data_IF_003667164161
#
_entry.id   IF_003667164161
#
_cell.length_a   1.000
_cell.length_b   1.000
_cell.length_c   1.000
_cell.angle_alpha   90.00
_cell.angle_beta   90.00
_cell.angle_gamma   90.00
#
_symmetry.space_group_name_H-M   'P 1'
#
loop_
_entity.id
_entity.type
_entity.pdbx_description
1 polymer ?
#
# COMPACT_ATOMS: atom_id res chain seq x y z
N UNK A 1 -26.95 -31.74 2.42
CA UNK A 1 -26.30 -32.15 3.50
C UNK A 1 -25.19 -33.00 3.88
N UNK A 2 -24.22 -32.11 4.64
CA UNK A 2 -22.89 -32.91 5.06
C UNK A 2 -23.23 -34.09 6.62
N UNK A 3 -22.55 -34.57 6.42
CA UNK A 3 -22.33 -35.48 7.21
C UNK A 3 -20.60 -35.66 7.66
N UNK A 4 -20.86 -35.37 8.88
CA UNK A 4 -19.62 -35.54 9.64
C UNK A 4 -18.89 -36.53 9.27
N UNK A 5 -17.44 -36.74 10.10
CA UNK A 5 -16.69 -37.91 10.07
C UNK A 5 -17.02 -39.05 10.48
N UNK A 6 -18.19 -39.56 11.45
CA UNK A 6 -18.93 -39.84 11.56
C UNK A 6 -20.60 -40.54 11.15
N UNK A 7 -20.30 -39.74 10.06
CA UNK A 7 -22.00 -40.02 9.08
C UNK A 7 -23.06 -39.77 9.53
N UNK A 8 -23.02 -38.54 10.77
CA UNK A 8 -24.20 -37.84 10.88
C UNK A 8 -24.48 -36.39 10.20
N UNK A 9 -25.72 -36.24 9.90
CA UNK A 9 -26.02 -34.70 8.94
C UNK A 9 -26.35 -33.77 9.92
N UNK A 10 -25.14 -32.85 9.66
CA UNK A 10 -24.88 -31.63 10.41
C UNK A 10 -25.49 -30.50 9.76
N UNK A 11 -26.54 -30.21 10.45
CA UNK A 11 -27.34 -29.20 10.12
C UNK A 11 -26.60 -27.69 10.69
N UNK A 12 -26.10 -26.45 10.05
CA UNK A 12 -26.15 -25.72 10.54
C UNK A 12 -24.57 -25.48 10.70
N UNK A 13 -23.77 -26.22 10.42
CA UNK A 13 -22.09 -26.06 10.34
C UNK A 13 -21.53 -25.98 9.31
N UNK A 14 -20.32 -24.55 9.20
CA UNK A 14 -19.56 -24.10 8.14
C UNK A 14 -18.79 -25.12 7.85
N UNK A 15 -18.46 -25.93 6.50
CA UNK A 15 -17.44 -26.80 6.04
C UNK A 15 -16.22 -25.54 5.31
N UNK A 16 -14.83 -26.52 5.62
CA UNK A 16 -13.93 -25.71 5.16
C UNK A 16 -13.52 -26.18 4.06
N UNK A 17 -12.98 -25.95 2.78
CA UNK A 17 -12.14 -26.69 2.21
C UNK A 17 -10.84 -25.68 1.86
N UNK A 18 -9.63 -25.95 2.11
CA UNK A 18 -8.37 -25.49 2.39
C UNK A 18 -7.20 -26.02 1.75
N UNK A 19 -6.65 -25.32 0.25
CA UNK A 19 -5.81 -25.71 -0.50
C UNK A 19 -4.80 -24.60 -0.88
N UNK A 20 -3.40 -25.13 -1.04
CA UNK A 20 -2.82 -24.03 -1.28
C UNK A 20 -3.38 -22.79 -2.89
N UNK A 21 -4.29 -23.30 -3.50
CA UNK A 21 -4.89 -22.72 -4.81
C UNK A 21 -5.95 -21.53 -4.18
N UNK A 22 -7.13 -22.38 -2.98
CA UNK A 22 -8.25 -21.25 -2.51
C UNK A 22 -8.79 -21.94 -1.00
N UNK A 23 -9.18 -21.23 -0.57
CA UNK A 23 -10.23 -21.22 0.34
C UNK A 23 -11.66 -21.24 0.12
N UNK A 24 -12.65 -22.48 0.11
CA UNK A 24 -13.78 -22.54 -0.26
C UNK A 24 -13.96 -22.89 1.34
N UNK A 25 -15.32 -22.27 1.61
CA UNK A 25 -16.04 -22.28 3.12
C UNK A 25 -17.69 -22.46 1.97
N UNK A 26 -18.01 -23.56 2.52
CA UNK A 26 -19.53 -24.18 2.59
C UNK A 26 -20.35 -23.93 3.36
N UNK A 27 -21.34 -22.66 3.51
CA UNK A 27 -22.17 -22.68 4.47
C UNK A 27 -23.92 -23.06 4.23
N UNK A 28 -24.68 -23.43 5.02
CA UNK A 28 -26.05 -23.98 4.95
C UNK A 28 -26.81 -22.58 4.73
N UNK A 29 -27.92 -22.43 3.70
CA UNK A 29 -28.75 -21.03 3.79
C UNK A 29 -29.82 -21.90 3.66
N UNK A 30 -30.68 -21.87 4.75
CA UNK A 30 -32.10 -22.11 4.44
C UNK A 30 -32.17 -23.83 3.78
N UNK A 31 -32.90 -24.12 2.53
CA UNK A 31 -32.83 -25.08 1.79
C UNK A 31 -31.77 -25.26 0.61
N UNK A 32 -30.68 -24.51 0.50
CA UNK A 32 -29.64 -24.35 0.05
C UNK A 32 -28.13 -24.54 0.98
N UNK A 33 -27.15 -24.48 -0.48
CA UNK A 33 -25.79 -23.96 0.32
C UNK A 33 -25.39 -22.65 -0.54
N UNK A 34 -24.96 -21.46 0.27
CA UNK A 34 -24.04 -20.55 -0.27
C UNK A 34 -22.33 -20.92 -0.56
N UNK A 35 -22.06 -21.04 -1.01
CA UNK A 35 -20.17 -20.97 -1.46
C UNK A 35 -19.73 -19.62 -1.60
N UNK A 36 -18.36 -19.82 -0.34
CA UNK A 36 -17.37 -18.36 -0.39
C UNK A 36 -16.14 -19.50 -1.15
N UNK A 37 -15.44 -19.04 -2.36
CA UNK A 37 -14.70 -19.43 -2.85
C UNK A 37 -13.63 -17.83 -2.52
N UNK A 38 -12.44 -18.30 -2.16
CA UNK A 38 -11.23 -17.10 -1.86
C UNK A 38 -10.26 -17.57 -2.60
N UNK A 39 -9.32 -16.98 -3.62
CA UNK A 39 -8.19 -17.01 -4.15
C UNK A 39 -7.35 -16.16 -4.11
N UNK A 40 -6.26 -16.42 -4.44
CA UNK A 40 -5.08 -15.27 -5.64
C UNK A 40 -5.02 -16.22 -6.98
N UNK A 41 -5.33 -15.32 -7.67
CA UNK A 41 -5.44 -15.70 -9.49
C UNK A 41 -2.96 -16.28 -9.31
N UNK A 42 -2.76 -15.17 -9.34
CA UNK A 42 -1.36 -15.42 -9.51
C UNK A 42 -0.55 -16.55 -9.18
N UNK A 43 -1.05 -16.65 -7.28
CA UNK A 43 -0.73 -18.08 -6.84
C UNK A 43 -1.01 -19.18 -7.23
N UNK A 44 -2.01 -19.40 -8.03
CA UNK A 44 -2.58 -20.20 -8.64
C UNK A 44 -1.71 -20.98 -10.13
N UNK A 45 -0.78 -19.41 -10.66
CA UNK A 45 -0.26 -19.90 -11.51
C UNK A 45 1.43 -19.97 -11.52
N UNK A 46 1.68 -19.15 -10.41
CA UNK A 46 3.40 -18.69 -10.29
C UNK A 46 3.58 -19.55 -9.35
N UNK A 47 3.26 -20.12 -7.86
CA UNK A 47 3.18 -20.24 -6.99
C UNK A 47 3.29 -18.99 -5.92
N UNK A 48 3.43 -18.08 -6.53
CA UNK A 48 3.36 -16.83 -5.56
C UNK A 48 2.58 -16.11 -5.97
N UNK A 49 2.29 -14.86 -5.11
CA UNK A 49 1.29 -13.63 -5.77
C UNK A 49 1.95 -12.39 -5.72
N UNK A 50 3.54 -12.32 -6.19
CA UNK A 50 4.54 -11.41 -6.62
C UNK A 50 3.66 -11.19 -8.47
N UNK A 51 4.18 -11.92 -9.32
CA UNK A 51 3.87 -11.66 -10.52
C UNK A 51 2.30 -11.51 -11.20
N UNK A 52 2.17 -10.05 -11.76
CA UNK A 52 1.07 -9.86 -11.88
C UNK A 52 0.87 -10.81 -13.11
N UNK A 53 -0.28 -11.30 -13.20
CA UNK A 53 -1.05 -12.02 -14.32
C UNK A 53 -1.12 -11.15 -15.86
N UNK A 54 -0.75 -12.31 -16.72
CA UNK A 54 -1.61 -11.63 -18.32
C UNK A 54 -2.86 -12.01 -18.22
N UNK A 55 -3.50 -11.51 -19.37
CA UNK A 55 -4.90 -11.83 -19.52
C UNK A 55 -5.53 -13.49 -19.67
N UNK A 56 -4.02 -14.14 -20.43
CA UNK A 56 -4.51 -15.52 -20.86
C UNK A 56 -4.04 -16.34 -19.74
N UNK A 57 -3.24 -16.26 -18.55
CA UNK A 57 -2.38 -16.47 -17.25
C UNK A 57 -3.68 -16.36 -16.26
N UNK A 58 -5.23 -15.54 -16.35
CA UNK A 58 -5.81 -14.87 -15.71
C UNK A 58 -6.94 -15.90 -16.17
N UNK A 59 -7.65 -16.58 -17.54
CA UNK A 59 -8.39 -17.21 -17.40
C UNK A 59 -8.07 -18.91 -17.35
N UNK A 60 -6.69 -19.07 -17.71
CA UNK A 60 -5.92 -20.15 -16.95
C UNK A 60 -5.93 -20.83 -15.72
N UNK A 61 -5.98 -19.50 -14.64
CA UNK A 61 -5.80 -20.04 -13.01
C UNK A 61 -7.16 -19.80 -12.74
N UNK A 62 -8.15 -19.13 -13.53
CA UNK A 62 -10.05 -19.24 -13.24
C UNK A 62 -9.94 -21.07 -13.96
N UNK A 63 -10.17 -21.30 -14.90
CA UNK A 63 -9.86 -23.14 -15.72
C UNK A 63 -9.23 -23.97 -14.42
N UNK A 64 -8.39 -23.84 -14.13
CA UNK A 64 -6.98 -24.80 -13.38
C UNK A 64 -8.36 -24.72 -11.79
N UNK A 65 -8.79 -23.72 -11.21
CA UNK A 65 -9.23 -23.66 -10.28
C UNK A 65 -10.64 -24.66 -9.95
N UNK A 66 -11.72 -24.31 -11.31
CA UNK A 66 -12.42 -25.26 -11.60
C UNK A 66 -12.38 -26.54 -12.42
N UNK A 67 -11.13 -26.87 -12.47
CA UNK A 67 -10.87 -28.14 -12.74
C UNK A 67 -11.06 -28.87 -11.35
N UNK A 68 -10.17 -28.65 -10.81
CA UNK A 68 -9.42 -28.97 -9.46
C UNK A 68 -11.12 -28.72 -8.30
N UNK A 69 -11.54 -28.01 -8.78
CA UNK A 69 -13.31 -28.18 -8.41
C UNK A 69 -13.94 -29.09 -8.37
N UNK A 70 -14.22 -29.24 -9.70
CA UNK A 70 -14.77 -31.17 -10.44
C UNK A 70 -13.72 -32.35 -10.09
N UNK A 71 -12.69 -32.13 -9.68
CA UNK A 71 -11.97 -33.37 -9.30
C UNK A 71 -12.67 -33.81 -7.84
N UNK A 72 -12.90 -33.00 -7.14
CA UNK A 72 -13.60 -32.88 -5.90
C UNK A 72 -14.71 -33.20 -5.56
N UNK A 73 -15.45 -33.54 -7.26
CA UNK A 73 -17.03 -33.24 -6.96
C UNK A 73 -17.81 -32.44 -7.11
N UNK A 74 -17.24 -31.42 -6.55
CA UNK A 74 -17.80 -30.03 -7.09
C UNK A 74 -18.21 -28.96 -8.36
N UNK A 75 -19.47 -29.16 -8.31
CA UNK A 75 -19.87 -29.14 -10.09
C UNK A 75 -20.05 -27.33 -10.09
N UNK A 76 -18.91 -26.49 -10.13
CA UNK A 76 -19.53 -25.27 -9.96
C UNK A 76 -19.02 -24.54 -11.23
N UNK A 77 -20.49 -23.37 -11.73
CA UNK A 77 -19.68 -22.57 -12.88
C UNK A 77 -19.48 -21.25 -12.09
N UNK A 78 -17.77 -21.23 -12.59
CA UNK A 78 -17.40 -20.53 -11.75
C UNK A 78 -17.71 -18.65 -12.61
N UNK A 79 -17.71 -18.66 -13.94
CA UNK A 79 -18.10 -17.52 -14.83
C UNK A 79 -19.25 -17.12 -14.54
N UNK A 80 -20.15 -17.30 -13.91
CA UNK A 80 -21.60 -17.66 -13.43
C UNK A 80 -21.52 -16.88 -11.86
N UNK A 81 -19.96 -17.23 -11.12
CA UNK A 81 -19.96 -16.97 -9.97
C UNK A 81 -20.44 -14.94 -9.26
N UNK A 82 -20.46 -14.71 -8.59
CA UNK A 82 -20.53 -13.63 -8.13
C UNK A 82 -19.62 -12.88 -7.67
N UNK A 83 -18.96 -11.94 -7.81
CA UNK A 83 -17.80 -11.26 -6.88
C UNK A 83 -17.94 -10.39 -5.86
N UNK A 84 -17.79 -11.18 -4.24
CA UNK A 84 -17.93 -10.35 -3.65
C UNK A 84 -16.63 -9.25 -2.85
N UNK A 85 -15.61 -9.65 -3.55
CA UNK A 85 -14.46 -8.90 -3.30
C UNK A 85 -13.54 -8.88 -4.29
N UNK A 86 -12.81 -7.76 -4.74
CA UNK A 86 -11.50 -8.03 -5.90
C UNK A 86 -10.26 -7.12 -5.35
N UNK A 87 -9.39 -7.72 -5.05
CA UNK A 87 -8.21 -7.20 -4.72
C UNK A 87 -7.16 -6.73 -6.21
N UNK A 88 -7.06 -5.31 -6.85
CA UNK A 88 -6.17 -5.19 -7.54
C UNK A 88 -5.01 -4.75 -7.14
N UNK A 89 -3.94 -5.24 -7.74
CA UNK A 89 -2.58 -4.72 -7.43
C UNK A 89 -1.57 -4.36 -8.13
N UNK A 90 0.05 -3.62 -7.68
CA UNK A 90 1.35 -3.21 -8.41
C UNK A 90 1.86 -3.93 -7.98
N UNK A 91 2.85 -3.99 -7.92
CA UNK A 91 4.09 -3.89 -7.44
C UNK A 91 4.94 -2.98 -8.41
N UNK A 92 5.77 -2.04 -7.53
CA UNK A 92 6.96 -0.83 -7.97
C UNK A 92 8.17 -1.53 -7.58
N UNK A 93 9.02 -1.05 -7.95
CA UNK A 93 10.66 -0.85 -7.09
C UNK A 93 10.84 0.27 -7.13
N UNK A 94 10.99 0.48 -5.77
CA UNK A 94 11.29 1.91 -5.46
C UNK A 94 12.71 2.23 -5.23
N UNK A 95 13.66 3.55 -5.55
CA UNK A 95 14.76 3.63 -5.26
C UNK A 95 15.62 3.77 -4.26
N UNK A 96 14.42 3.68 -2.85
CA UNK A 96 15.14 3.49 -2.12
C UNK A 96 13.97 2.05 -1.00
N UNK A 97 15.01 1.86 0.21
CA UNK A 97 13.75 1.03 0.76
C UNK A 97 11.96 2.12 0.96
N UNK A 98 11.25 0.89 2.36
CA UNK A 98 9.80 1.08 2.26
C UNK A 98 10.15 2.13 3.39
N UNK A 99 10.69 2.30 4.27
CA UNK A 99 10.63 2.85 5.32
C UNK A 99 11.56 4.24 5.09
N UNK A 100 12.06 4.82 3.61
CA UNK A 100 12.57 5.89 3.84
C UNK A 100 11.11 6.59 2.97
N UNK A 101 10.41 5.79 2.77
CA UNK A 101 9.20 6.67 2.02
C UNK A 101 7.44 6.47 2.88
N UNK A 102 7.80 6.38 4.46
CA UNK A 102 7.19 6.25 5.74
C UNK A 102 6.66 7.68 6.01
N UNK A 103 7.44 8.58 5.78
CA UNK A 103 7.31 10.19 6.49
C UNK A 103 6.06 10.72 5.22
N UNK A 104 6.69 10.15 3.75
CA UNK A 104 5.59 10.56 1.88
C UNK A 104 4.04 9.78 2.51
N UNK A 105 4.21 8.62 3.16
CA UNK A 105 2.37 8.12 3.66
C UNK A 105 2.04 8.52 4.73
N UNK A 106 2.76 9.25 5.45
CA UNK A 106 2.43 9.82 6.94
C UNK A 106 1.61 11.57 6.20
N UNK A 107 2.07 12.26 5.41
CA UNK A 107 1.34 13.20 4.45
C UNK A 107 0.17 12.49 3.78
N UNK A 108 0.15 11.83 3.05
CA UNK A 108 -0.96 10.82 2.16
C UNK A 108 -2.38 10.94 2.45
N UNK A 109 -3.23 11.37 2.17
CA UNK A 109 -4.68 11.36 2.60
C UNK A 109 -5.41 10.91 1.51
N UNK A 110 -6.31 9.67 2.04
CA UNK A 110 -7.55 9.73 1.08
C UNK A 110 -8.89 9.94 1.24
N UNK A 111 -9.56 10.48 0.35
CA UNK A 111 -10.78 10.89 0.79
C UNK A 111 -12.08 10.30 1.11
N UNK A 112 -12.24 10.18 2.97
CA UNK A 112 -13.58 9.65 3.31
C UNK A 112 -13.13 8.29 3.73
N UNK A 113 -11.69 8.10 3.83
CA UNK A 113 -10.91 6.75 4.37
C UNK A 113 -10.05 7.18 5.68
N UNK A 114 -10.08 6.18 6.49
CA UNK A 114 -9.21 5.96 7.91
C UNK A 114 -7.92 5.43 7.58
N UNK A 115 -6.55 6.64 7.51
CA UNK A 115 -5.54 6.00 7.70
C UNK A 115 -5.18 5.52 8.80
N UNK A 116 -4.15 4.04 8.85
CA UNK A 116 -3.54 3.37 9.46
C UNK A 116 -2.04 2.89 9.37
N UNK A 117 -1.07 3.47 10.17
CA UNK A 117 -0.17 2.60 9.98
C UNK A 117 0.30 1.60 10.65
N UNK A 118 1.02 0.42 10.36
CA UNK A 118 1.78 -0.38 10.80
C UNK A 118 3.38 -0.41 10.54
N UNK A 119 3.82 0.08 10.55
CA UNK A 119 5.61 0.06 9.92
C UNK A 119 5.63 -0.18 8.81
N UNK A 120 5.46 -1.46 8.30
CA UNK A 120 5.71 -2.20 7.01
C UNK A 120 4.59 -1.92 6.38
N UNK A 121 3.52 -1.32 6.47
CA UNK A 121 2.37 -1.39 5.93
C UNK A 121 1.46 -0.18 6.50
N UNK A 122 0.86 0.92 5.48
CA UNK A 122 0.12 1.79 5.33
C UNK A 122 -1.27 1.29 4.56
N UNK A 123 -2.62 1.55 5.35
CA UNK A 123 -3.74 1.32 4.66
C UNK A 123 -4.56 2.75 5.12
N UNK A 124 -5.33 2.96 3.61
CA UNK A 124 -6.32 3.97 3.59
C UNK A 124 -7.70 3.20 3.31
N UNK A 125 -8.71 3.12 4.19
CA UNK A 125 -9.50 1.86 4.44
C UNK A 125 -10.68 2.95 4.93
N UNK A 126 -12.23 2.67 4.25
CA UNK A 126 -13.44 2.34 5.26
C UNK A 126 -14.23 0.99 4.84
N UNK A 127 -15.49 0.86 4.94
CA UNK A 127 -15.94 -0.33 5.05
C UNK A 127 -16.54 -0.62 3.70
N UNK A 128 -16.36 -0.14 2.41
CA UNK A 128 -16.47 -0.24 1.06
C UNK A 128 -14.72 -0.39 0.13
N UNK A 129 -13.86 0.14 0.71
CA UNK A 129 -12.48 -0.24 0.18
C UNK A 129 -11.50 0.11 0.91
N UNK A 130 -10.17 -0.29 0.41
CA UNK A 130 -9.01 0.05 1.28
C UNK A 130 -7.97 0.17 0.04
N UNK A 131 -7.20 0.88 0.37
CA UNK A 131 -6.01 0.83 -0.21
C UNK A 131 -4.63 1.00 0.55
N UNK A 132 -3.98 -0.14 0.04
CA UNK A 132 -2.62 -0.56 0.84
C UNK A 132 -1.36 0.07 0.52
N UNK A 133 -0.50 0.28 0.93
CA UNK A 133 1.30 0.46 0.00
C UNK A 133 2.10 -0.59 1.64
N UNK A 134 2.98 -1.39 1.04
CA UNK A 134 4.07 -2.11 1.74
C UNK A 134 4.65 -2.99 1.10
N UNK A 135 5.66 -2.72 2.57
CA UNK A 135 7.08 -3.56 1.81
C UNK A 135 6.45 -5.29 1.27
N UNK A 136 7.18 -5.52 -0.08
CA UNK A 136 6.19 -6.79 -0.25
C UNK A 136 7.40 -7.69 -0.20
N UNK A 137 8.77 -7.39 -0.10
CA UNK A 137 9.34 -8.19 -0.01
C UNK A 137 9.79 -8.79 1.87
N UNK A 138 8.86 -8.11 2.75
CA UNK A 138 9.19 -8.36 4.16
C UNK A 138 7.61 -8.93 4.53
N UNK A 139 6.73 -8.83 3.60
CA UNK A 139 5.32 -9.70 3.41
C UNK A 139 5.89 -10.90 3.21
N UNK A 140 6.72 -11.00 1.92
CA UNK A 140 6.61 -12.90 1.56
C UNK A 140 7.22 -12.87 2.95
N UNK A 141 8.34 -12.84 3.00
CA UNK A 141 9.36 -13.54 4.80
C UNK A 141 8.60 -13.77 5.76
N UNK A 142 7.71 -12.75 5.59
CA UNK A 142 6.58 -13.09 7.31
C UNK A 142 5.91 -14.58 6.93
N UNK A 143 5.62 -14.71 5.83
CA UNK A 143 4.68 -16.01 5.37
C UNK A 143 5.77 -17.37 4.87
N UNK A 144 6.97 -17.42 5.43
CA UNK A 144 8.44 -17.94 4.31
C UNK A 144 8.45 -18.15 3.63
N UNK A 145 8.26 -17.25 2.19
CA UNK A 145 8.83 -17.50 1.40
C UNK A 145 10.11 -17.00 0.97
N UNK A 146 11.10 -18.03 0.14
CA UNK A 146 12.43 -17.20 0.10
C UNK A 146 12.24 -16.21 -0.70
N UNK A 147 12.70 -14.57 -0.48
CA UNK A 147 13.02 -13.62 -1.46
C UNK A 147 14.16 -13.36 -2.17
N UNK A 148 15.28 -13.86 -2.05
CA UNK A 148 16.31 -13.88 -2.71
C UNK A 148 16.67 -13.42 -4.36
N UNK A 149 15.34 -13.96 -4.94
CA UNK A 149 15.48 -13.70 -6.39
C UNK A 149 14.40 -12.88 -6.86
N UNK A 150 13.88 -11.70 -5.80
CA UNK A 150 13.04 -10.69 -6.32
C UNK A 150 13.81 -9.70 -6.10
N UNK A 151 13.30 -8.33 -7.07
CA UNK A 151 13.64 -6.91 -6.91
C UNK A 151 13.63 -6.58 -5.39
N UNK A 152 15.14 -6.32 -4.80
CA UNK A 152 15.05 -5.44 -3.61
C UNK A 152 13.77 -4.25 -3.62
N UNK A 153 13.88 -3.66 -2.69
CA UNK A 153 12.89 -2.05 -2.42
C UNK A 153 11.34 -2.37 -3.36
N UNK A 154 10.84 -3.07 -2.79
CA UNK A 154 9.63 -3.50 -3.77
C UNK A 154 8.51 -3.33 -2.90
N UNK A 155 7.78 -2.03 -3.20
CA UNK A 155 6.65 -1.28 -2.65
C UNK A 155 5.09 -2.25 -3.69
N UNK A 156 4.49 -2.68 -2.75
CA UNK A 156 3.16 -3.62 -3.40
C UNK A 156 1.65 -2.41 -3.51
N UNK A 157 1.39 -1.68 -4.21
CA UNK A 157 0.06 -1.17 -3.76
C UNK A 157 -1.19 -1.46 -4.86
N UNK A 158 -2.01 -1.71 -3.10
CA UNK A 158 -3.03 -3.00 -3.53
C UNK A 158 -4.63 -1.92 -3.43
N UNK A 159 -5.42 -2.10 -4.68
CA UNK A 159 -7.28 -1.32 -4.27
C UNK A 159 -7.83 -2.21 -4.47
N UNK A 160 -8.62 -2.63 -2.93
CA UNK A 160 -9.38 -3.79 -2.44
C UNK A 160 -10.78 -3.19 -2.25
N UNK A 161 -11.39 -3.86 -3.25
CA UNK A 161 -13.15 -3.66 -2.88
C UNK A 161 -13.79 -4.69 -2.27
N UNK A 162 -14.48 -4.16 -1.42
CA UNK A 162 -14.48 -4.82 0.21
C UNK A 162 -16.10 -5.89 -0.45
N UNK A 163 -16.64 -5.48 -1.42
CA UNK A 163 -18.29 -6.12 -1.27
C UNK A 163 -18.55 -6.37 -2.94
N UNK A 164 -19.45 -6.54 -3.40
CA UNK A 164 -19.97 -6.92 -4.91
C UNK A 164 -20.90 -5.66 -5.34
N UNK A 165 -21.42 -4.18 -4.62
CA UNK A 165 -22.03 -3.46 -5.04
C UNK A 165 -20.63 -2.39 -4.85
N UNK A 166 -19.88 -2.50 -4.59
CA UNK A 166 -18.63 -1.67 -4.98
C UNK A 166 -17.87 -2.19 -6.13
N UNK A 167 -17.79 -3.50 -6.46
CA UNK A 167 -17.16 -4.08 -7.32
C UNK A 167 -17.80 -3.14 -8.89
N UNK A 168 -19.26 -3.94 -8.83
CA UNK A 168 -20.17 -3.40 -9.88
C UNK A 168 -20.17 -1.85 -10.17
N UNK A 169 -20.37 -1.18 -9.20
CA UNK A 169 -20.23 0.63 -9.10
C UNK A 169 -18.81 0.72 -9.73
N UNK A 170 -17.81 0.27 -9.25
CA UNK A 170 -16.08 1.12 -9.56
C UNK A 170 -15.54 0.46 -10.42
N UNK A 171 -15.91 -1.14 -10.60
CA UNK A 171 -14.91 -1.60 -11.85
C UNK A 171 -16.19 -2.40 -12.87
N UNK A 172 -17.52 -2.21 -13.01
CA UNK A 172 -18.55 -2.29 -13.85
C UNK A 172 -18.00 -3.85 -13.96
N UNK A 173 -17.90 -4.31 -12.76
CA UNK A 173 -17.87 -6.27 -12.90
C UNK A 173 -18.56 -6.63 -12.08
N UNK A 174 -19.26 -7.81 -12.06
CA UNK A 174 -20.35 -7.70 -10.92
C UNK A 174 -19.80 -10.17 -10.65
N UNK A 175 -19.47 -10.58 -11.54
CA UNK A 175 -19.42 -11.91 -11.99
C UNK A 175 -17.32 -11.78 -12.38
N UNK A 176 -17.36 -13.36 -12.45
CA UNK A 176 -15.95 -13.79 -12.77
C UNK A 176 -15.41 -13.50 -14.44
N UNK A 177 -16.47 -13.96 -14.95
CA UNK A 177 -16.45 -13.47 -16.24
C UNK A 177 -16.28 -12.01 -16.73
N UNK A 178 -17.11 -11.31 -15.92
CA UNK A 178 -16.61 -9.84 -16.53
C UNK A 178 -15.13 -9.34 -16.17
N UNK A 179 -14.96 -10.02 -15.22
CA UNK A 179 -13.56 -9.98 -14.71
C UNK A 179 -12.63 -9.93 -15.48
N UNK A 180 -12.62 -11.35 -16.06
CA UNK A 180 -12.05 -12.01 -16.89
C UNK A 180 -11.52 -11.64 -18.31
N UNK A 181 -12.99 -10.92 -18.51
CA UNK A 181 -13.20 -10.57 -19.96
C UNK A 181 -12.77 -8.88 -20.33
N UNK A 182 -12.71 -8.20 -18.87
CA UNK A 182 -12.52 -6.50 -18.94
C UNK A 182 -10.90 -6.52 -17.92
N UNK A 183 -9.81 -7.06 -18.47
CA UNK A 183 -8.42 -7.23 -17.45
C UNK A 183 -7.52 -6.34 -17.75
N UNK A 184 -7.63 -5.18 -18.87
CA UNK A 184 -7.41 -3.97 -18.96
C UNK A 184 -8.00 -2.77 -18.98
N UNK A 185 -9.22 -2.71 -18.63
CA UNK A 185 -9.52 -1.82 -18.36
C UNK A 185 -9.82 -1.60 -16.82
N UNK A 186 -9.63 -2.95 -16.28
CA UNK A 186 -9.29 -2.95 -14.37
C UNK A 186 -8.11 -2.42 -14.59
N UNK A 187 -6.94 -2.55 -15.14
CA UNK A 187 -5.64 -1.91 -14.58
C UNK A 187 -5.89 -0.33 -15.15
N UNK A 188 -6.72 -0.09 -15.53
CA UNK A 188 -6.40 1.73 -15.99
C UNK A 188 -7.95 2.25 -15.25
N UNK A 189 -8.90 1.25 -14.17
CA UNK A 189 -9.66 1.88 -13.47
C UNK A 189 -9.12 1.75 -12.27
N UNK A 190 -7.81 0.82 -11.85
CA UNK A 190 -6.89 0.62 -10.73
C UNK A 190 -6.08 2.27 -10.51
N UNK A 191 -5.71 2.51 -11.56
CA UNK A 191 -4.71 3.55 -11.74
C UNK A 191 -5.58 4.68 -11.21
N UNK A 192 -6.68 5.25 -12.21
CA UNK A 192 -7.45 5.70 -11.89
C UNK A 192 -8.00 5.95 -10.54
N UNK A 193 -8.05 4.96 -9.87
CA UNK A 193 -8.51 4.88 -8.44
C UNK A 193 -7.23 5.21 -7.24
N UNK A 194 -6.30 5.49 -7.13
CA UNK A 194 -5.19 5.41 -6.77
C UNK A 194 -4.61 7.35 -7.42
N UNK A 195 -4.96 7.27 -7.82
CA UNK A 195 -4.40 8.89 -8.92
C UNK A 195 -5.71 9.71 -8.10
N UNK A 196 -7.26 9.52 -8.17
CA UNK A 196 -7.86 10.27 -7.48
C UNK A 196 -8.13 10.23 -5.74
N UNK A 197 -7.11 9.09 -4.89
CA UNK A 197 -6.78 9.53 -3.74
C UNK A 197 -5.38 9.32 -3.14
N UNK A 198 -4.99 8.79 -2.97
CA UNK A 198 -3.74 8.94 -2.54
C UNK A 198 -2.64 9.65 -3.42
N UNK A 199 -3.04 9.38 -4.44
CA UNK A 199 -1.94 10.84 -5.44
C UNK A 199 -2.61 11.60 -5.88
N UNK A 200 -3.18 11.89 -5.60
CA UNK A 200 -4.59 13.03 -5.96
C UNK A 200 -3.66 14.48 -5.54
N UNK A 201 -2.73 14.81 -5.05
CA UNK A 201 -1.94 16.10 -4.85
C UNK A 201 -1.01 15.99 -5.96
N UNK A 202 -0.84 17.24 -6.14
CA UNK A 202 0.05 17.60 -6.71
C UNK A 202 1.73 17.69 -6.35
N UNK A 203 2.65 17.39 -6.95
CA UNK A 203 4.27 18.05 -6.48
C UNK A 203 4.48 18.88 -5.24
N UNK A 204 3.78 20.53 -6.05
CA UNK A 204 3.77 21.53 -5.43
C UNK A 204 3.11 21.48 -4.01
N UNK A 205 2.12 20.85 -3.72
CA UNK A 205 0.96 20.44 -2.60
C UNK A 205 1.56 19.68 -1.31
N UNK A 206 2.76 18.82 -2.05
CA UNK A 206 3.24 17.64 -1.21
C UNK A 206 4.69 18.99 -0.55
N UNK A 207 4.93 19.90 -1.36
CA UNK A 207 6.47 20.65 -0.51
C UNK A 207 5.79 21.84 0.14
N UNK A 208 4.25 22.23 0.17
CA UNK A 208 3.32 23.08 1.08
C UNK A 208 3.60 22.45 2.01
N UNK A 209 2.98 20.74 2.25
CA UNK A 209 2.39 20.40 3.17
C UNK A 209 3.63 20.19 4.53
N UNK A 210 4.40 19.70 3.35
CA UNK A 210 6.22 19.48 4.92
C UNK A 210 6.49 20.33 4.99
N UNK A 211 6.47 21.97 3.97
CA UNK A 211 6.93 22.88 4.70
C UNK A 211 6.03 23.38 5.97
N UNK A 212 4.81 22.81 5.78
CA UNK A 212 3.74 22.98 6.85
C UNK A 212 4.13 22.51 8.16
N UNK A 213 4.33 21.57 8.22
CA UNK A 213 5.16 20.53 8.98
C UNK A 213 5.67 20.49 9.97
N UNK A 214 7.22 20.83 9.00
CA UNK A 214 8.63 20.76 9.43
C UNK A 214 8.03 22.72 10.24
N UNK A 215 7.69 23.72 10.00
CA UNK A 215 7.21 24.61 10.58
C UNK A 215 6.48 24.66 12.08
N UNK A 216 5.39 23.85 12.39
CA UNK A 216 4.66 23.21 13.12
C UNK A 216 5.86 22.72 14.33
N UNK A 217 6.60 21.87 13.67
CA UNK A 217 7.09 21.08 14.42
C UNK A 217 8.58 21.96 15.19
N UNK A 218 9.24 22.92 14.59
CA UNK A 218 9.86 23.21 14.95
C UNK A 218 9.60 24.98 15.70
N UNK A 219 8.43 25.36 16.08
CA UNK A 219 7.70 25.83 16.61
C UNK A 219 7.23 25.39 17.78
N UNK A 220 6.76 24.10 17.72
CA UNK A 220 7.02 23.10 18.98
C UNK A 220 8.20 23.20 19.65
N UNK A 221 9.10 23.05 19.38
CA UNK A 221 10.38 22.60 20.06
C UNK A 221 10.68 23.68 20.50
N UNK A 222 10.78 25.46 19.77
CA UNK A 222 11.20 26.25 20.07
C UNK A 222 10.26 27.09 21.45
N UNK A 223 9.05 26.39 21.43
CA UNK A 223 8.05 26.90 22.68
C UNK A 223 8.35 26.42 24.06
N UNK A 224 8.79 24.43 23.44
CA UNK A 224 9.36 23.82 24.80
C UNK A 224 10.83 24.03 25.73
N UNK A 225 11.84 24.37 24.62
CA UNK A 225 13.25 24.74 25.08
C UNK A 225 14.10 25.63 24.73
N UNK A 226 13.44 26.72 24.33
CA UNK A 226 13.78 27.94 24.78
C UNK A 226 15.22 27.97 23.44
N UNK A 227 16.26 28.72 23.89
CA UNK A 227 17.51 28.76 23.34
C UNK A 227 17.70 27.89 22.64
N UNK A 228 18.02 26.77 23.27
CA UNK A 228 18.71 25.32 22.41
C UNK A 228 17.83 24.50 21.96
N UNK A 229 16.24 25.18 21.43
CA UNK A 229 15.85 24.32 20.96
C UNK A 229 16.11 23.60 19.78
N UNK A 230 16.96 24.37 19.09
CA UNK A 230 17.49 23.68 17.56
C UNK A 230 18.01 22.84 17.55
N UNK A 231 19.01 22.95 18.78
CA UNK A 231 19.90 22.02 18.49
C UNK A 231 19.37 20.68 18.86
N UNK A 232 18.30 20.77 20.11
CA UNK A 232 17.88 19.59 20.96
C UNK A 232 16.61 19.02 19.49
N UNK A 233 15.87 19.71 18.35
CA UNK A 233 15.43 19.28 17.29
C UNK A 233 16.04 18.48 16.36
N UNK A 234 17.31 19.49 16.05
CA UNK A 234 18.65 18.53 15.05
C UNK A 234 18.86 17.39 15.31
N UNK A 235 18.84 16.83 16.82
CA UNK A 235 19.44 16.01 17.34
C UNK A 235 18.51 14.86 17.25
N UNK A 236 17.11 15.39 17.92
CA UNK A 236 16.01 14.13 18.34
C UNK A 236 15.41 14.29 16.41
N UNK A 237 15.29 14.35 15.71
CA UNK A 237 14.54 14.37 14.75
C UNK A 237 15.80 13.89 13.26
N UNK A 238 17.04 14.78 13.37
CA UNK A 238 18.23 14.04 12.30
C UNK A 238 18.48 15.32 11.45
N UNK A 239 19.32 16.15 11.13
CA UNK A 239 19.56 17.10 9.95
C UNK A 239 18.94 16.32 8.82
N UNK A 240 19.47 15.27 8.10
CA UNK A 240 19.03 14.71 6.92
C UNK A 240 17.88 14.32 7.17
N UNK A 241 16.79 13.64 8.26
CA UNK A 241 15.42 13.69 7.95
C UNK A 241 15.15 14.72 7.65
N UNK A 242 15.45 16.02 8.51
CA UNK A 242 14.99 17.34 8.52
C UNK A 242 14.79 17.91 6.86
N UNK A 243 16.00 17.68 6.21
CA UNK A 243 16.28 17.93 5.13
C UNK A 243 15.48 17.31 3.89
N UNK A 244 15.27 15.87 3.98
CA UNK A 244 14.51 14.83 3.28
C UNK A 244 12.93 15.25 3.65
N UNK A 245 11.88 15.82 4.37
CA UNK A 245 11.10 16.63 4.39
C UNK A 245 10.44 17.54 3.46
N UNK A 246 11.44 18.42 2.99
CA UNK A 246 10.92 19.35 2.03
C UNK A 246 12.03 20.30 0.80
N UNK A 247 13.42 19.70 1.40
CA UNK A 247 14.57 20.10 1.22
C UNK A 247 15.42 21.56 1.56
N UNK A 248 16.34 21.59 1.52
CA UNK A 248 17.34 22.79 2.15
C UNK A 248 16.90 24.35 2.11
N UNK A 249 16.45 24.29 1.06
CA UNK A 249 15.87 25.86 0.79
C UNK A 249 14.43 26.15 1.59
N UNK A 250 14.02 25.08 1.69
CA UNK A 250 12.47 25.27 2.61
C UNK A 250 12.86 25.27 3.76
N UNK A 251 13.69 24.42 4.56
CA UNK A 251 14.52 24.51 6.02
C UNK A 251 14.69 26.17 6.22
N UNK A 252 15.37 26.46 5.41
CA UNK A 252 15.94 28.12 5.92
C UNK A 252 14.79 28.83 5.46
N UNK A 253 14.27 29.09 4.70
CA UNK A 253 12.78 29.88 4.76
C UNK A 253 11.98 29.26 5.98
N UNK A 254 11.56 28.28 6.48
CA UNK A 254 10.81 27.95 7.45
C UNK A 254 11.41 28.55 9.05
N UNK A 255 13.40 28.33 8.93
CA UNK A 255 14.14 28.72 10.16
C UNK A 255 13.87 30.39 10.11
N UNK A 256 13.84 30.97 8.63
CA UNK A 256 13.57 32.62 9.19
C UNK A 256 12.19 32.93 9.43
N UNK A 257 11.27 31.99 9.32
CA UNK A 257 9.36 32.38 9.83
C UNK A 257 9.82 31.96 11.60
N UNK A 258 10.78 30.97 12.58
CA UNK A 258 10.54 30.87 13.64
C UNK A 258 11.66 31.56 14.36
N UNK A 259 13.03 31.77 13.58
CA UNK A 259 13.69 32.65 14.35
C UNK A 259 14.03 33.78 13.84
N UNK A 260 13.49 35.07 14.76
CA UNK A 260 13.34 36.72 14.13
C UNK A 260 14.27 37.72 14.49
N UNK A 261 15.64 36.66 14.68
CA UNK A 261 16.99 36.85 15.04
C UNK A 261 17.85 36.93 14.02
N UNK A 262 18.73 37.71 13.09
CA UNK A 262 19.03 37.23 11.97
C UNK A 262 20.62 36.93 12.43
N UNK A 263 21.31 37.02 13.42
CA UNK A 263 22.28 36.38 13.88
C UNK A 263 21.71 35.33 14.42
N UNK A 264 21.05 34.71 15.15
CA UNK A 264 20.69 33.06 15.31
C UNK A 264 20.33 32.61 14.45
N UNK A 265 19.92 33.47 13.75
CA UNK A 265 19.10 32.27 12.00
C UNK A 265 20.65 31.81 11.51
N UNK A 266 21.44 33.05 11.18
CA UNK A 266 22.87 32.88 10.88
C UNK A 266 23.39 31.48 11.34
N UNK A 267 23.17 31.43 12.45
CA UNK A 267 23.62 30.01 12.75
C UNK A 267 23.04 28.60 13.16
N UNK A 268 21.86 28.92 12.82
CA UNK A 268 21.17 27.93 13.03
C UNK A 268 21.17 27.49 11.47
N UNK A 269 21.38 28.22 10.49
CA UNK A 269 21.53 27.55 9.06
C UNK A 269 22.48 26.85 9.10
N UNK A 270 23.68 27.16 9.58
CA UNK A 270 24.83 26.65 9.84
C UNK A 270 25.39 25.79 10.32
N UNK A 271 24.56 25.48 11.39
CA UNK A 271 24.52 24.54 12.10
C UNK A 271 23.58 23.02 11.90
N UNK A 272 23.04 23.36 10.88
CA UNK A 272 21.96 22.80 10.23
C UNK A 272 22.75 22.20 8.72
N UNK A 273 23.64 22.79 8.14
CA UNK A 273 24.21 22.50 6.73
C UNK A 273 25.55 21.82 7.57
N UNK A 274 26.70 21.84 8.29
CA UNK A 274 27.13 21.19 8.88
C UNK A 274 26.79 19.52 9.44
N UNK A 275 25.52 19.75 10.40
CA UNK A 275 25.30 18.59 10.57
C UNK A 275 24.77 17.54 9.04
N UNK A 276 23.87 18.46 8.64
CA UNK A 276 23.71 17.68 7.25
C UNK A 276 25.27 17.21 6.13
N UNK A 277 25.76 17.62 6.31
CA UNK A 277 27.39 17.04 5.40
C UNK A 277 27.82 15.87 6.44
N UNK A 278 28.22 16.32 7.44
CA UNK A 278 28.35 15.51 8.62
C UNK A 278 27.85 13.57 8.45
N UNK A 279 26.35 14.08 8.09
CA UNK A 279 25.70 12.63 8.06
C UNK A 279 25.78 12.11 6.62
N UNK A 280 26.08 13.01 5.22
CA UNK A 280 26.34 12.54 3.98
C UNK A 280 27.40 12.24 4.03
N UNK A 281 28.65 12.84 4.48
CA UNK A 281 30.27 12.34 4.59
C UNK A 281 30.20 10.65 5.38
N UNK A 282 29.57 10.19 6.32
CA UNK A 282 29.50 9.34 6.95
C UNK A 282 28.45 8.25 6.38
N UNK A 283 27.89 8.46 5.73
CA UNK A 283 26.80 7.19 5.45
C UNK A 283 27.13 6.87 3.68
N UNK A 284 28.30 7.88 2.93
CA UNK A 284 28.39 8.11 1.35
C UNK A 284 26.98 8.15 0.74
N UNK A 285 25.78 8.13 1.49
CA UNK A 285 24.14 8.91 0.87
C UNK A 285 25.16 10.55 -0.09
N UNK A 286 24.66 10.22 -1.58
CA UNK A 286 24.53 11.10 -2.61
C UNK A 286 23.05 11.58 -2.98
N UNK A 287 23.27 13.29 -1.92
CA UNK A 287 21.88 13.67 -1.83
C UNK A 287 20.61 13.67 -1.07
N UNK A 288 19.87 14.55 -1.13
CA UNK A 288 18.96 14.00 -0.24
C UNK A 288 17.31 14.42 -1.15
N UNK A 289 16.53 13.19 -1.36
CA UNK A 289 15.49 13.10 -1.89
C UNK A 289 14.30 13.83 -1.16
N UNK A 290 14.08 14.65 -1.74
CA UNK A 290 12.67 15.81 -0.81
C UNK A 290 11.21 14.48 -0.60
N UNK A 291 10.36 14.41 0.19
CA UNK A 291 8.97 13.96 -0.14
C UNK A 291 8.35 14.60 -1.49
N UNK A 292 8.42 15.44 -1.84
CA UNK A 292 8.04 15.86 -3.21
C UNK A 292 9.13 14.98 -4.41
N UNK A 293 10.10 14.58 -4.43
CA UNK A 293 10.76 13.69 -5.37
C UNK A 293 10.42 12.23 -5.17
N UNK A 294 10.26 11.92 -3.81
CA UNK A 294 9.86 10.64 -3.64
C UNK A 294 8.05 10.64 -4.00
N UNK A 295 7.51 11.31 -4.01
CA UNK A 295 6.06 11.70 -4.24
C UNK A 295 6.11 11.38 -5.92
N UNK A 296 6.70 12.39 -6.47
CA UNK A 296 7.05 11.91 -8.24
C UNK A 296 7.46 11.09 -8.64
N UNK A 297 8.31 10.35 -7.93
CA UNK A 297 8.95 8.82 -8.34
C UNK A 297 8.04 7.93 -8.37
N UNK A 298 7.06 7.57 -6.91
CA UNK A 298 5.60 6.32 -6.68
C UNK A 298 4.46 6.47 -7.37
N UNK A 299 4.26 8.04 -7.87
CA UNK A 299 2.91 8.38 -9.08
C UNK A 299 3.42 7.94 -9.81
N UNK A 300 4.48 8.39 -10.73
CA UNK A 300 5.09 8.18 -12.27
C UNK A 300 5.35 6.72 -12.19
N UNK A 301 5.29 5.93 -11.14
CA UNK A 301 5.86 4.34 -11.14
C UNK A 301 4.55 3.50 -10.92
N UNK A 302 3.35 4.22 -10.59
CA UNK A 302 2.39 3.36 -10.54
C UNK A 302 1.32 3.66 -11.13
N UNK A 303 0.88 5.36 -11.74
CA UNK A 303 -0.19 5.55 -12.14
C UNK A 303 0.61 5.59 -14.04
N UNK A 304 1.53 5.87 -14.24
CA UNK A 304 2.37 5.23 -15.32
C UNK A 304 2.34 4.56 -15.74
#
# INVERSE_FOLDING_TARGET
LFKDDFGRDVYGSKAFVNTERYNLTIQPMGAGVELFLQTSLPKTIHEDNYTPLTNSETVQAVGVIGQDLRSRGIGLNLDACELSRVDLFKNVIGDNDFLSYSPLFDLLQSKRQHKRDYGTTFTWSNTQREICAYDKLTEMQSRGVKVGGYPQNTIRFEYRLKNSRVCERELKVSKVKDLVNNLDDLQKKYRDALSKSIFSLRVDDINILASQELQYSMQFYASQYGDTWFSRFLRDIGAYHVASLAGDEVVKVVLACVIGDRVKLWRAIKFFEDAKRDFEMSTRVDGVKTLADLYDELQSKVIG
#
